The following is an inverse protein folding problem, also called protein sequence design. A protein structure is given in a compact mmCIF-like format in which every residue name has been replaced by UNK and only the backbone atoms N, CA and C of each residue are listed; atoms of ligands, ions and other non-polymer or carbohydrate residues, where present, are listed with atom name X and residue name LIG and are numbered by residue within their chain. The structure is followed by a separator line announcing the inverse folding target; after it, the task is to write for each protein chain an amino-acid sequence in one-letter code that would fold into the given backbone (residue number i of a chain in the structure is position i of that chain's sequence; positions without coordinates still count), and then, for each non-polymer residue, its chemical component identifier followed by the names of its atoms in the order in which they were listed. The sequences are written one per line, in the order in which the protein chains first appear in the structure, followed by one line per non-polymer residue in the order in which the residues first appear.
data_IF_040114020119
#
_entry.id   IF_040114020119
#
_cell.length_a   1.000
_cell.length_b   1.000
_cell.length_c   1.000
_cell.angle_alpha   90.00
_cell.angle_beta   90.00
_cell.angle_gamma   90.00
#
_symmetry.space_group_name_H-M   'P 1'
#
loop_
_entity.id
_entity.type
_entity.pdbx_description
1 polymer ?
#
# COMPACT_ATOMS: atom_id res chain seq x y z
N UNK A 1 -1.64 -24.38 17.35
CA UNK A 1 -1.82 -24.24 15.97
C UNK A 1 -1.41 -22.74 15.25
N UNK A 2 -0.81 -22.31 14.59
CA UNK A 2 -0.59 -21.08 14.03
C UNK A 2 -1.47 -21.11 12.76
N UNK A 3 -2.89 -20.91 12.85
CA UNK A 3 -3.28 -20.74 11.71
C UNK A 3 -2.61 -19.53 10.32
N UNK A 4 -2.27 -20.55 9.70
CA UNK A 4 -1.74 -19.67 8.23
C UNK A 4 -2.92 -18.96 7.52
N UNK A 5 -2.66 -17.78 7.95
CA UNK A 5 -3.71 -17.07 7.28
C UNK A 5 -3.37 -16.87 5.89
N UNK A 6 -4.58 -17.71 5.08
CA UNK A 6 -4.31 -17.56 3.35
C UNK A 6 -3.90 -16.38 2.64
N UNK A 7 -2.71 -16.10 2.50
CA UNK A 7 -2.09 -15.14 1.93
C UNK A 7 -2.55 -14.62 0.46
N UNK A 8 -3.14 -15.38 -0.46
CA UNK A 8 -4.21 -15.13 -1.54
C UNK A 8 -5.08 -15.05 -1.90
N UNK A 9 -5.84 -14.98 0.13
CA UNK A 9 -7.52 -14.17 -0.09
C UNK A 9 -7.24 -13.16 0.60
N UNK A 10 -6.39 -12.70 1.02
CA UNK A 10 -6.03 -10.78 0.87
C UNK A 10 -5.89 -10.31 -0.22
N UNK A 11 -4.86 -11.21 -0.77
CA UNK A 11 -4.43 -10.37 -2.14
C UNK A 11 -5.29 -10.34 -2.75
N UNK A 12 -6.43 -11.19 -3.27
CA UNK A 12 -7.49 -10.71 -3.83
C UNK A 12 -8.25 -9.67 -3.73
N UNK A 13 -8.50 -9.89 -2.34
CA UNK A 13 -8.73 -8.62 -1.66
C UNK A 13 -8.64 -7.47 -2.25
N UNK A 14 -7.09 -7.52 -1.45
CA UNK A 14 -6.91 -6.17 -2.08
C UNK A 14 -6.63 -5.60 -3.40
N UNK A 15 -6.78 -6.42 -4.40
CA UNK A 15 -6.47 -6.49 -5.82
C UNK A 15 -8.05 -5.70 -6.50
N UNK A 16 -9.01 -6.41 -5.67
CA UNK A 16 -10.21 -6.39 -5.85
C UNK A 16 -10.84 -4.39 -5.10
N UNK A 17 -10.45 -4.63 -3.94
CA UNK A 17 -10.60 -2.89 -3.63
C UNK A 17 -9.87 -2.25 -4.54
N UNK A 18 -8.49 -2.48 -4.72
CA UNK A 18 -8.15 -0.98 -5.80
C UNK A 18 -8.65 -0.67 -7.29
N UNK A 19 -9.06 -1.59 -7.58
CA UNK A 19 -10.03 -2.12 -9.04
C UNK A 19 -10.94 -1.12 -9.18
N UNK A 20 -12.21 -1.71 -7.66
CA UNK A 20 -13.19 -0.99 -7.54
C UNK A 20 -13.04 0.28 -7.48
N UNK A 21 -12.42 0.84 -6.41
CA UNK A 21 -12.04 2.38 -5.86
C UNK A 21 -11.16 3.08 -7.04
N UNK A 22 -10.50 2.87 -7.76
CA UNK A 22 -10.11 3.35 -8.99
C UNK A 22 -11.12 3.24 -10.05
N UNK A 23 -12.10 2.49 -10.70
CA UNK A 23 -12.89 2.69 -11.53
C UNK A 23 -14.27 3.19 -10.94
N UNK A 24 -14.12 3.38 -9.55
CA UNK A 24 -15.31 4.31 -9.32
C UNK A 24 -14.98 5.92 -9.35
N UNK A 25 -13.58 6.21 -9.34
CA UNK A 25 -13.10 7.47 -9.48
C UNK A 25 -12.49 7.92 -10.88
N UNK A 26 -12.54 6.92 -11.70
CA UNK A 26 -12.37 7.11 -12.94
C UNK A 26 -13.62 7.31 -13.57
N UNK A 27 -14.61 6.63 -12.81
CA UNK A 27 -16.14 6.97 -13.67
C UNK A 27 -16.64 8.59 -13.22
N UNK A 28 -16.08 9.08 -11.88
CA UNK A 28 -16.35 10.29 -11.42
C UNK A 28 -15.50 11.29 -12.08
N UNK A 29 -15.22 10.71 -13.44
CA UNK A 29 -14.47 11.70 -14.39
C UNK A 29 -12.60 12.16 -13.99
N UNK A 30 -12.03 11.65 -12.84
CA UNK A 30 -10.45 11.73 -13.30
C UNK A 30 -9.78 11.15 -14.06
N UNK A 31 -8.42 11.63 -14.03
CA UNK A 31 -7.51 10.66 -15.20
C UNK A 31 -7.29 9.21 -14.76
N UNK A 32 -7.57 8.11 -15.22
CA UNK A 32 -6.80 6.85 -15.34
C UNK A 32 -5.46 7.02 -14.42
N UNK A 33 -4.55 7.41 -14.27
CA UNK A 33 -3.34 7.60 -13.10
C UNK A 33 -4.00 8.22 -11.95
N UNK A 34 -4.41 8.82 -12.19
CA UNK A 34 -4.90 9.90 -10.28
C UNK A 34 -6.00 9.07 -9.54
N UNK A 35 -6.37 8.55 -10.53
CA UNK A 35 -7.75 7.67 -10.18
C UNK A 35 -7.54 6.71 -9.26
N UNK A 36 -6.11 5.52 -10.29
CA UNK A 36 -4.95 4.81 -9.46
C UNK A 36 -4.41 5.14 -8.32
N UNK A 37 -3.86 6.48 -8.46
CA UNK A 37 -3.25 6.88 -7.58
C UNK A 37 -3.69 6.88 -5.86
N UNK A 38 -4.94 7.52 -5.82
CA UNK A 38 -5.93 8.09 -5.03
C UNK A 38 -6.85 6.87 -4.40
N UNK A 39 -6.83 5.86 -5.44
CA UNK A 39 -7.74 4.12 -4.90
C UNK A 39 -6.31 3.68 -4.55
N UNK A 40 -5.40 3.44 -4.91
CA UNK A 40 -4.36 2.88 -3.74
C UNK A 40 -3.57 3.66 -2.80
N UNK A 41 -3.36 4.40 -2.35
CA UNK A 41 -3.70 4.99 -1.13
C UNK A 41 -4.48 5.21 -0.46
N UNK A 42 -5.54 5.36 -0.50
CA UNK A 42 -7.21 4.77 0.46
C UNK A 42 -6.83 3.96 0.72
N UNK A 43 -7.12 2.83 0.20
CA UNK A 43 -7.44 1.54 0.02
C UNK A 43 -6.23 1.23 1.23
N UNK A 44 -5.22 1.74 0.61
CA UNK A 44 -3.50 1.09 1.98
C UNK A 44 -3.89 1.57 3.22
N UNK A 45 -4.47 2.87 3.20
CA UNK A 45 -4.91 3.51 4.46
C UNK A 45 -5.92 2.81 5.48
N UNK A 46 -7.01 2.22 4.20
CA UNK A 46 -7.75 1.44 5.21
C UNK A 46 -7.46 0.25 5.96
N UNK A 47 -6.63 -0.43 4.76
CA UNK A 47 -5.75 -1.71 4.99
C UNK A 47 -5.31 -1.75 6.60
N UNK A 48 -4.30 -1.09 6.90
CA UNK A 48 -3.54 -0.41 8.13
C UNK A 48 -4.33 0.04 8.89
N UNK A 49 -5.74 0.65 9.05
CA UNK A 49 -6.74 1.00 10.08
C UNK A 49 -7.36 -0.26 10.51
N UNK A 50 -7.70 -1.55 9.18
CA UNK A 50 -8.02 -2.54 9.59
C UNK A 50 -7.71 -3.68 10.57
N UNK A 51 -6.32 -3.77 10.10
CA UNK A 51 -5.06 -4.17 10.46
C UNK A 51 -4.58 -3.65 11.88
N UNK A 52 -4.80 -2.45 12.57
CA UNK A 52 -4.78 -2.00 13.82
C UNK A 52 -6.13 -2.39 14.68
N UNK A 53 -7.12 -2.34 14.18
CA UNK A 53 -8.82 -2.93 14.77
C UNK A 53 -8.44 -4.15 15.07
N UNK A 54 -7.88 -5.22 14.14
CA UNK A 54 -7.95 -6.49 14.13
C UNK A 54 -6.84 -6.67 15.07
N UNK A 55 -5.99 -6.20 15.75
CA UNK A 55 -5.44 -6.15 16.49
C UNK A 55 -5.30 -5.77 18.05
N UNK A 56 -6.99 -4.81 18.29
CA UNK A 56 -7.19 -4.72 19.20
C UNK A 56 -8.09 -5.59 19.50
N UNK A 57 -9.11 -6.45 18.59
CA UNK A 57 -10.21 -7.34 18.49
C UNK A 57 -9.81 -8.81 18.80
N UNK A 58 -8.32 -9.01 18.90
CA UNK A 58 -7.52 -10.18 18.72
C UNK A 58 -8.09 -11.15 17.50
N UNK A 59 -8.70 -10.52 15.99
CA UNK A 59 -8.75 -11.17 15.60
C UNK A 59 -7.91 -11.51 14.14
N UNK A 60 -8.42 -11.50 13.12
CA UNK A 60 -6.96 -11.79 12.08
C UNK A 60 -6.18 -11.12 11.43
N UNK A 61 -5.19 -10.60 12.29
CA UNK A 61 -4.08 -9.64 11.64
C UNK A 61 -3.51 -10.14 9.60
N UNK A 62 -3.40 -8.92 9.27
CA UNK A 62 -3.58 -8.80 8.13
C UNK A 62 -1.96 -8.97 7.59
N UNK A 63 -1.35 -10.01 6.57
CA UNK A 63 -0.10 -10.42 6.23
C UNK A 63 0.93 -9.13 6.65
N UNK A 64 2.10 -8.85 6.64
CA UNK A 64 2.97 -7.71 6.46
C UNK A 64 3.25 -8.04 5.31
N UNK A 65 2.92 -8.96 4.38
CA UNK A 65 3.88 -8.91 2.87
C UNK A 65 2.83 -7.84 2.15
N UNK A 66 1.33 -7.87 2.53
CA UNK A 66 -0.10 -7.41 1.52
C UNK A 66 0.17 -6.05 2.23
N UNK A 67 0.32 -5.53 3.33
CA UNK A 67 0.96 -4.01 3.58
C UNK A 67 2.66 -3.51 2.98
N UNK A 68 3.38 -4.70 2.49
CA UNK A 68 4.03 -4.16 1.75
C UNK A 68 3.68 -4.36 0.05
N UNK A 69 3.22 -4.93 -0.41
CA UNK A 69 2.51 -4.85 -2.11
C UNK A 69 1.89 -3.60 -2.10
N UNK A 70 1.01 -3.22 -1.49
CA UNK A 70 0.16 -2.08 -1.19
C UNK A 70 0.94 -1.04 -1.57
N UNK A 71 1.59 -0.82 -0.57
CA UNK A 71 2.98 0.50 -0.74
C UNK A 71 3.87 0.11 -1.87
N UNK A 72 4.25 -0.89 -2.38
CA UNK A 72 5.48 -1.08 -3.36
C UNK A 72 4.22 -0.69 -4.67
N UNK A 73 3.25 -1.18 -4.83
CA UNK A 73 1.98 -0.79 -5.74
C UNK A 73 1.84 0.85 -6.43
N UNK A 74 2.15 1.84 -5.72
CA UNK A 74 2.15 2.94 -5.34
C UNK A 74 1.47 3.56 -3.65
N UNK A 75 0.68 2.85 -3.10
CA UNK A 75 0.18 3.12 -1.65
C UNK A 75 1.46 3.55 -0.73
N UNK A 76 2.40 3.92 -0.98
CA UNK A 76 3.63 4.17 -0.22
C UNK A 76 3.45 5.29 0.52
N UNK A 77 2.83 6.42 -0.20
CA UNK A 77 2.18 7.76 0.70
C UNK A 77 0.89 7.44 1.76
N UNK A 78 0.09 6.45 1.09
CA UNK A 78 -0.95 6.41 2.31
C UNK A 78 -0.47 5.08 3.05
N UNK A 79 0.78 4.96 3.20
CA UNK A 79 1.32 3.76 4.10
C UNK A 79 1.98 4.57 5.04
N UNK A 80 2.99 5.63 4.81
CA UNK A 80 2.88 6.29 5.46
C UNK A 80 2.79 7.29 6.40
N UNK A 81 1.44 7.70 5.67
CA UNK A 81 0.32 8.35 6.76
C UNK A 81 -0.22 7.43 7.44
N UNK A 82 -0.92 6.38 6.83
CA UNK A 82 -1.36 5.47 7.96
C UNK A 82 -0.56 4.85 9.26
N UNK A 83 0.68 4.54 8.88
CA UNK A 83 1.83 4.71 9.98
C UNK A 83 2.06 5.47 10.93
N UNK A 84 1.56 6.76 10.60
CA UNK A 84 2.11 7.95 11.63
C UNK A 84 0.72 8.12 12.08
N UNK A 85 -0.72 7.93 11.52
CA UNK A 85 -1.74 8.27 12.01
C UNK A 85 -2.31 6.89 13.18
N UNK A 86 -1.72 6.02 12.87
CA UNK A 86 -2.21 5.15 13.67
C UNK A 86 -1.68 3.86 14.88
N UNK A 87 0.42 5.31 14.34
CA UNK A 87 0.97 4.39 15.44
C UNK A 87 1.47 3.14 15.75
N UNK A 88 0.76 2.44 14.39
CA UNK A 88 1.01 1.04 13.90
C UNK A 88 2.49 0.28 13.27
N UNK A 89 2.60 -0.36 14.43
CA UNK A 89 4.18 -1.29 13.73
C UNK A 89 5.69 -0.52 13.65
N UNK A 90 5.30 0.77 14.16
CA UNK A 90 6.76 1.53 14.17
C UNK A 90 7.67 1.10 14.73
N UNK A 91 7.51 0.21 15.83
CA UNK A 91 8.50 -0.65 16.62
C UNK A 91 9.51 -1.75 16.01
N UNK A 92 8.77 -2.33 14.94
CA UNK A 92 9.40 -3.73 14.30
C UNK A 92 10.41 -3.77 13.24
N UNK A 93 11.36 -3.55 13.59
CA UNK A 93 12.54 -3.27 12.67
C UNK A 93 12.57 -4.15 11.19
N UNK A 94 12.58 -5.33 11.26
CA UNK A 94 11.96 -5.95 9.94
C UNK A 94 10.97 -5.30 9.24
N UNK A 95 9.70 -4.76 9.54
CA UNK A 95 8.88 -4.08 8.96
C UNK A 95 9.47 -2.76 8.17
N UNK A 96 9.75 -2.18 8.97
CA UNK A 96 10.57 -0.52 8.60
C UNK A 96 11.51 -0.67 7.93
N UNK A 97 12.43 -1.53 7.97
CA UNK A 97 13.72 -2.28 6.60
C UNK A 97 13.41 -2.25 5.66
N UNK A 98 12.12 -3.21 5.21
CA UNK A 98 11.45 -3.34 3.63
C UNK A 98 10.79 -2.18 3.01
N UNK A 99 9.83 -1.93 4.18
CA UNK A 99 9.28 -1.00 3.75
C UNK A 99 10.36 0.78 3.43
N UNK A 100 10.93 0.78 4.15
CA UNK A 100 12.42 2.11 3.48
C UNK A 100 12.72 1.56 2.14
N UNK A 101 13.29 0.25 2.38
CA UNK A 101 13.57 -0.31 1.01
C UNK A 101 12.88 -0.53 -0.40
N UNK A 102 11.18 -0.64 -0.03
CA UNK A 102 10.55 -0.18 -0.90
C UNK A 102 10.68 0.98 -1.98
N UNK A 103 10.64 2.26 -0.89
CA UNK A 103 10.86 3.59 -0.54
C UNK A 103 12.05 3.88 -1.79
N UNK A 104 13.28 3.07 -1.33
CA UNK A 104 13.96 4.06 -1.88
C UNK A 104 14.19 3.28 -3.16
N UNK A 105 13.57 1.84 -3.62
CA UNK A 105 13.39 1.50 -4.79
C UNK A 105 12.30 2.48 -6.01
N UNK A 106 11.16 2.72 -5.06
CA UNK A 106 10.79 4.17 -5.77
C UNK A 106 11.01 5.24 -6.34
N UNK A 107 12.32 5.83 -5.43
CA UNK A 107 13.00 7.07 -5.84
C UNK A 107 14.01 7.24 -6.75
N UNK A 108 14.52 5.83 -6.49
CA UNK A 108 15.61 5.62 -7.68
C UNK A 108 14.92 4.97 -9.12
N UNK A 109 13.98 4.61 -8.98
CA UNK A 109 12.97 4.03 -10.57
C UNK A 109 12.55 5.66 -10.95
N UNK A 110 11.81 6.57 -10.27
CA UNK A 110 11.90 8.01 -10.56
C UNK A 110 12.75 8.38 -11.35
N UNK A 111 13.97 8.97 -10.51
CA UNK A 111 15.08 9.52 -10.86
C UNK A 111 15.85 8.88 -12.17
N UNK A 112 15.70 7.23 -12.54
CA UNK A 112 16.12 6.91 -13.77
C UNK A 112 15.25 7.47 -14.49
N UNK A 113 13.82 7.34 -14.39
CA UNK A 113 13.01 7.65 -15.71
C UNK A 113 13.10 9.57 -15.55
N UNK A 114 13.05 10.15 -14.94
CA UNK A 114 13.73 11.44 -15.07
C UNK A 114 14.95 11.53 -15.58
N UNK A 115 16.10 10.93 -15.29
CA UNK A 115 16.94 11.50 -16.56
C UNK A 115 16.89 10.59 -17.83
N UNK A 116 16.28 9.67 -17.73
CA UNK A 116 15.82 8.84 -18.95
C UNK A 116 15.55 10.01 -19.98
N UNK A 117 14.10 10.64 -19.50
CA UNK A 117 13.72 11.65 -19.84
C UNK A 117 14.52 12.99 -20.49
N UNK A 118 15.14 13.45 -19.55
CA UNK A 118 16.03 14.62 -19.86
C UNK A 118 17.05 14.33 -20.78
N UNK A 119 17.09 12.88 -21.25
CA UNK A 119 18.30 12.49 -22.26
C UNK A 119 17.86 12.74 -23.51
N UNK A 120 16.37 12.33 -23.66
CA UNK A 120 15.59 11.75 -24.62
C UNK A 120 14.82 13.05 -25.34
N UNK A 121 15.02 13.93 -24.85
CA UNK A 121 14.74 14.80 -25.27
C UNK A 121 15.57 16.08 -25.28
#
# INVERSE_FOLDING_TARGET
MTRRQPKKTFFWILAILVAVASILLWWLGLPGLYAYLIGINAVTVVLYGYDKRQAVLRGGRVPEVILHLAALAGGSPGALGAQGLFRHKTQKLKFRMVFIGIILVQILAAIGYWYFILRAS
#
